data_IF_540921412629
#
_entry.id   IF_540921412629
#
_cell.length_a   1.000
_cell.length_b   1.000
_cell.length_c   1.000
_cell.angle_alpha   90.00
_cell.angle_beta   90.00
_cell.angle_gamma   90.00
#
_symmetry.space_group_name_H-M   'P 1'
#
loop_
_entity.id
_entity.type
_entity.pdbx_description
1 polymer ?
#
# COMPACT_ATOMS: atom_id res chain seq x y z
N UNK A 1 -57.70 19.37 -14.67
CA UNK A 1 -57.35 20.75 -15.20
C UNK A 1 -56.18 20.60 -15.31
N UNK A 2 -55.13 20.58 -16.43
CA UNK A 2 -54.30 21.44 -17.19
C UNK A 2 -52.98 22.01 -16.04
N UNK A 3 -51.94 21.17 -16.55
CA UNK A 3 -51.08 21.73 -17.47
C UNK A 3 -49.40 22.10 -16.63
N UNK A 4 -48.38 22.59 -17.17
CA UNK A 4 -47.01 22.63 -16.60
C UNK A 4 -46.72 23.74 -17.46
N UNK A 5 -45.73 24.55 -16.99
CA UNK A 5 -44.68 25.61 -17.70
C UNK A 5 -42.84 25.59 -17.28
N UNK A 6 -42.52 24.66 -18.39
CA UNK A 6 -41.02 24.74 -17.81
C UNK A 6 -40.00 25.98 -18.42
N UNK A 7 -39.43 26.31 -17.95
CA UNK A 7 -38.27 27.11 -18.92
C UNK A 7 -36.66 27.13 -18.36
N UNK A 8 -36.21 26.45 -19.31
CA UNK A 8 -34.52 26.36 -19.10
C UNK A 8 -33.91 27.53 -19.34
N UNK A 9 -32.99 28.00 -18.65
CA UNK A 9 -31.75 28.65 -19.44
C UNK A 9 -30.17 28.22 -18.45
N UNK A 10 -29.81 27.34 -19.49
CA UNK A 10 -27.85 27.70 -20.04
C UNK A 10 -27.22 28.72 -20.18
N UNK A 11 -26.20 28.54 -19.25
CA UNK A 11 -25.13 29.70 -20.02
C UNK A 11 -23.75 29.14 -19.31
N UNK A 12 -23.12 28.43 -20.27
CA UNK A 12 -21.31 28.21 -19.82
C UNK A 12 -20.69 29.70 -20.13
N UNK A 13 -19.53 29.32 -19.16
CA UNK A 13 -18.49 30.75 -19.30
C UNK A 13 -17.44 29.97 -18.79
N UNK A 14 -16.16 29.57 -19.62
CA UNK A 14 -15.09 29.76 -19.50
C UNK A 14 -14.33 30.93 -19.54
N UNK A 15 -13.47 30.69 -18.48
CA UNK A 15 -12.22 32.28 -19.01
C UNK A 15 -11.13 31.82 -18.29
N UNK A 16 -10.01 31.41 -19.28
CA UNK A 16 -8.88 30.83 -18.64
C UNK A 16 -8.10 32.45 -18.15
N UNK A 17 -7.71 32.22 -16.86
CA UNK A 17 -6.47 33.59 -16.03
C UNK A 17 -5.31 32.67 -15.57
N UNK A 18 -4.29 33.13 -16.68
CA UNK A 18 -2.56 32.88 -16.24
C UNK A 18 -2.35 33.63 -15.24
N UNK A 19 -1.27 32.97 -14.31
CA UNK A 19 -0.45 34.15 -13.48
C UNK A 19 -1.01 34.22 -11.67
N UNK A 20 -0.58 33.99 -10.77
CA UNK A 20 0.87 33.66 -10.71
C UNK A 20 1.54 32.44 -9.73
N UNK A 21 2.51 32.18 -9.66
CA UNK A 21 3.35 31.12 -8.93
C UNK A 21 3.98 32.05 -7.34
N UNK A 22 3.67 31.47 -6.71
CA UNK A 22 4.20 32.14 -5.43
C UNK A 22 4.70 30.56 -4.48
N UNK A 23 6.26 30.81 -3.82
CA UNK A 23 6.67 28.94 -3.52
C UNK A 23 6.01 28.96 -2.25
N UNK A 24 5.38 28.01 -2.15
CA UNK A 24 5.24 27.30 -0.92
C UNK A 24 6.15 27.04 0.09
N UNK A 25 6.90 26.69 1.12
CA UNK A 25 7.79 25.81 1.59
C UNK A 25 7.29 24.22 1.95
N UNK A 26 7.79 23.52 1.36
CA UNK A 26 7.95 22.03 0.79
C UNK A 26 8.46 21.68 2.54
N UNK A 27 7.33 21.30 3.24
CA UNK A 27 7.79 20.81 4.84
C UNK A 27 6.25 20.54 5.53
N UNK A 28 5.42 20.11 4.97
CA UNK A 28 3.93 19.44 5.67
C UNK A 28 3.88 17.90 5.76
N UNK A 29 4.25 17.34 6.64
CA UNK A 29 3.40 15.74 6.74
C UNK A 29 2.15 15.59 6.26
N UNK A 30 1.92 14.29 5.85
CA UNK A 30 1.01 14.35 5.86
C UNK A 30 -0.60 13.81 6.96
N UNK A 31 -0.84 15.44 7.34
CA UNK A 31 -1.81 15.17 8.33
C UNK A 31 -3.02 13.83 8.24
N UNK A 32 -2.69 12.49 9.33
CA UNK A 32 -3.45 11.51 9.16
C UNK A 32 -4.90 12.01 9.78
N UNK A 33 -5.57 11.86 9.40
CA UNK A 33 -7.28 11.93 9.56
C UNK A 33 -7.72 11.08 10.36
N UNK A 34 -7.76 11.11 11.92
CA UNK A 34 -8.09 10.25 13.25
C UNK A 34 -9.95 10.51 12.90
N UNK A 35 -10.40 9.61 12.37
CA UNK A 35 -11.60 8.85 12.30
C UNK A 35 -11.65 7.46 12.25
N UNK A 36 -12.46 6.35 12.43
CA UNK A 36 -13.52 6.56 13.45
C UNK A 36 -13.26 4.70 14.14
N UNK A 37 -13.28 5.12 15.24
CA UNK A 37 -13.30 3.32 15.71
C UNK A 37 -14.98 2.69 15.80
N UNK A 38 -15.10 2.43 14.71
CA UNK A 38 -16.28 1.87 14.31
C UNK A 38 -16.21 0.11 14.56
N UNK A 39 -16.43 -0.77 15.07
CA UNK A 39 -16.92 -2.06 14.84
C UNK A 39 -16.22 -3.06 14.09
N UNK A 40 -15.75 -4.12 14.32
CA UNK A 40 -15.38 -5.23 13.62
C UNK A 40 -16.48 -5.39 12.47
N UNK A 41 -16.00 -4.74 11.48
CA UNK A 41 -16.72 -5.61 10.22
C UNK A 41 -15.47 -6.05 9.42
N UNK A 42 -15.64 -7.48 9.24
CA UNK A 42 -14.68 -8.44 8.49
C UNK A 42 -14.76 -7.42 7.40
N UNK A 43 -13.79 -7.96 6.33
CA UNK A 43 -13.44 -6.88 4.74
C UNK A 43 -14.89 -8.12 3.60
N UNK A 44 -15.42 -6.84 3.40
CA UNK A 44 -16.66 -7.64 2.30
C UNK A 44 -16.31 -9.05 1.47
N UNK A 45 -14.65 -9.34 1.28
CA UNK A 45 -14.06 -10.41 1.00
C UNK A 45 -14.04 -11.73 1.51
N UNK A 46 -14.17 -11.60 2.45
CA UNK A 46 -14.76 -12.86 3.37
C UNK A 46 -16.04 -12.91 4.07
N UNK A 47 -16.80 -12.10 3.64
CA UNK A 47 -18.57 -12.62 3.37
C UNK A 47 -18.00 -13.91 2.62
N UNK A 48 -18.67 -14.98 2.70
CA UNK A 48 -19.04 -16.14 2.10
C UNK A 48 -20.48 -15.72 1.50
N UNK A 49 -20.14 -15.83 -0.12
CA UNK A 49 -21.36 -15.55 -0.58
C UNK A 49 -22.61 -16.72 -0.62
N UNK A 50 -23.24 -16.36 0.05
CA UNK A 50 -24.44 -17.44 -0.08
C UNK A 50 -24.86 -17.98 -1.28
N UNK A 51 -24.31 -18.84 -1.84
CA UNK A 51 -24.45 -19.89 -2.96
C UNK A 51 -25.53 -19.34 -3.75
N UNK A 52 -25.00 -18.17 -4.20
CA UNK A 52 -25.72 -17.80 -5.63
C UNK A 52 -25.23 -18.42 -6.54
N UNK A 53 -25.04 -19.36 -7.29
CA UNK A 53 -24.76 -20.63 -7.88
C UNK A 53 -25.40 -22.26 -7.45
N UNK A 54 -26.77 -21.38 -6.22
CA UNK A 54 -27.40 -22.82 -7.24
C UNK A 54 -27.96 -22.97 -8.05
N UNK A 55 -26.80 -23.42 -9.15
CA UNK A 55 -26.50 -24.14 -10.55
C UNK A 55 -27.93 -25.10 -10.40
N UNK A 56 -28.56 -24.92 -10.69
CA UNK A 56 -30.08 -25.41 -10.92
C UNK A 56 -29.94 -26.64 -12.34
N UNK A 57 -29.32 -27.00 -12.30
CA UNK A 57 -28.42 -28.02 -13.38
C UNK A 57 -28.75 -29.41 -13.06
N UNK A 58 -30.23 -29.68 -13.52
CA UNK A 58 -30.86 -30.38 -13.80
C UNK A 58 -30.31 -31.14 -14.76
N UNK A 59 -29.85 -30.19 -15.47
CA UNK A 59 -29.59 -30.20 -16.97
C UNK A 59 -28.25 -31.49 -17.45
N UNK A 60 -27.43 -31.70 -17.04
CA UNK A 60 -26.50 -32.99 -17.47
C UNK A 60 -26.76 -34.42 -17.37
N UNK A 61 -27.90 -34.59 -16.55
CA UNK A 61 -28.53 -35.99 -16.40
C UNK A 61 -29.78 -35.76 -16.74
N UNK A 62 -30.31 -34.53 -17.68
CA UNK A 62 -31.68 -35.20 -18.46
C UNK A 62 -32.17 -35.77 -19.62
N UNK A 63 -30.66 -36.35 -19.97
CA UNK A 63 -30.82 -37.25 -21.17
C UNK A 63 -31.09 -38.60 -20.73
N UNK A 64 -30.57 -38.80 -19.50
CA UNK A 64 -30.40 -40.30 -18.62
C UNK A 64 -31.70 -40.07 -17.76
N UNK A 65 -32.12 -39.15 -17.45
CA UNK A 65 -33.58 -39.33 -17.14
C UNK A 65 -34.26 -39.54 -17.73
N UNK A 66 -34.19 -39.09 -19.21
CA UNK A 66 -35.49 -39.50 -20.27
C UNK A 66 -35.71 -40.88 -20.57
N UNK A 67 -34.15 -41.61 -20.90
CA UNK A 67 -33.69 -42.51 -21.40
C UNK A 67 -34.42 -43.73 -19.90
N UNK A 68 -34.18 -43.23 -19.02
CA UNK A 68 -34.76 -44.02 -17.99
C UNK A 68 -36.21 -44.31 -18.00
N UNK A 69 -37.04 -43.12 -18.24
CA UNK A 69 -38.20 -43.19 -18.25
C UNK A 69 -38.68 -44.31 -19.80
N UNK A 70 -37.82 -44.36 -20.45
CA UNK A 70 -38.03 -44.69 -21.81
C UNK A 70 -38.32 -46.63 -21.23
N UNK A 71 -37.02 -46.69 -20.62
CA UNK A 71 -37.09 -47.85 -20.19
C UNK A 71 -37.92 -48.66 -19.17
N UNK A 72 -38.22 -47.60 -18.44
CA UNK A 72 -39.32 -48.43 -17.21
C UNK A 72 -40.75 -49.18 -17.82
N UNK A 73 -41.26 -48.61 -18.77
CA UNK A 73 -42.32 -49.79 -19.46
C UNK A 73 -41.69 -50.75 -19.71
N UNK A 74 -40.52 -50.90 -20.57
CA UNK A 74 -40.35 -52.21 -21.03
C UNK A 74 -39.55 -53.35 -19.99
N UNK A 75 -38.43 -52.57 -18.79
CA UNK A 75 -38.31 -53.46 -17.70
C UNK A 75 -38.26 -52.77 -16.52
N UNK A 76 -39.00 -52.19 -15.90
CA UNK A 76 -39.07 -51.21 -14.31
C UNK A 76 -37.90 -51.91 -13.22
N UNK A 77 -37.80 -53.32 -13.09
CA UNK A 77 -36.49 -53.38 -12.46
C UNK A 77 -35.43 -52.82 -12.94
N UNK A 78 -34.62 -52.85 -14.06
CA UNK A 78 -33.60 -52.64 -14.80
C UNK A 78 -33.55 -51.13 -14.38
N UNK A 79 -34.58 -50.20 -14.75
CA UNK A 79 -35.06 -48.79 -14.84
C UNK A 79 -34.82 -48.40 -13.30
N UNK A 80 -35.15 -49.11 -12.34
CA UNK A 80 -34.93 -48.95 -10.87
C UNK A 80 -33.39 -48.82 -10.48
N UNK A 81 -33.12 -49.90 -11.01
CA UNK A 81 -31.35 -50.18 -10.83
C UNK A 81 -30.83 -49.28 -11.33
N UNK A 82 -30.67 -48.93 -12.30
CA UNK A 82 -29.98 -47.67 -13.35
C UNK A 82 -30.19 -46.02 -13.13
N UNK A 83 -31.81 -46.15 -12.00
CA UNK A 83 -32.19 -44.77 -11.80
C UNK A 83 -31.39 -44.28 -10.44
N UNK A 84 -31.07 -45.68 -9.54
CA UNK A 84 -30.40 -45.60 -8.25
C UNK A 84 -29.00 -45.19 -8.67
N UNK A 85 -28.14 -46.26 -9.90
CA UNK A 85 -26.89 -45.52 -10.39
C UNK A 85 -26.87 -44.31 -10.68
N UNK A 86 -27.62 -43.66 -11.75
CA UNK A 86 -27.73 -42.44 -11.87
C UNK A 86 -28.45 -40.67 -10.61
N UNK A 87 -28.84 -41.86 -9.52
CA UNK A 87 -28.77 -41.15 -7.95
C UNK A 87 -27.68 -40.49 -7.32
N UNK A 88 -26.59 -41.82 -7.52
CA UNK A 88 -25.31 -41.61 -6.94
C UNK A 88 -24.45 -40.79 -7.83
N UNK A 89 -24.32 -41.17 -9.42
CA UNK A 89 -23.22 -40.36 -9.82
C UNK A 89 -23.67 -38.59 -10.14
N UNK A 90 -25.26 -38.31 -9.81
CA UNK A 90 -25.11 -37.17 -9.69
C UNK A 90 -25.38 -36.73 -8.48
N UNK A 91 -25.37 -37.26 -6.99
CA UNK A 91 -24.55 -36.44 -6.17
C UNK A 91 -22.95 -36.16 -6.22
N UNK A 92 -22.80 -37.04 -6.80
CA UNK A 92 -20.90 -37.24 -6.88
C UNK A 92 -20.36 -35.64 -7.53
N UNK A 93 -21.42 -35.64 -8.89
CA UNK A 93 -20.59 -34.53 -9.43
C UNK A 93 -21.50 -33.50 -9.09
N UNK A 94 -22.64 -33.47 -8.17
CA UNK A 94 -22.60 -32.15 -7.49
C UNK A 94 -21.57 -31.70 -6.45
N UNK A 95 -21.16 -32.63 -5.61
CA UNK A 95 -20.23 -32.24 -4.75
C UNK A 95 -19.00 -32.30 -5.60
N UNK A 96 -18.34 -32.30 -6.65
CA UNK A 96 -17.48 -32.00 -7.49
C UNK A 96 -17.70 -30.90 -7.89
N UNK A 97 -18.34 -30.61 -8.61
CA UNK A 97 -19.01 -29.01 -9.00
C UNK A 97 -18.61 -27.91 -7.60
N UNK A 98 -19.02 -28.52 -6.38
CA UNK A 98 -19.28 -27.19 -5.64
C UNK A 98 -17.34 -27.61 -4.91
N UNK A 99 -17.50 -28.41 -4.87
CA UNK A 99 -15.33 -28.28 -4.89
C UNK A 99 -14.50 -27.81 -5.11
N UNK A 100 -14.91 -27.43 -6.81
CA UNK A 100 -14.21 -27.34 -8.00
C UNK A 100 -14.48 -25.17 -7.84
N UNK A 101 -15.49 -25.38 -7.38
CA UNK A 101 -16.12 -23.29 -7.30
C UNK A 101 -15.07 -23.19 -6.30
N UNK A 102 -14.44 -24.03 -4.91
CA UNK A 102 -14.73 -23.22 -3.94
C UNK A 102 -13.33 -23.50 -4.70
N UNK A 103 -12.12 -24.71 -5.01
CA UNK A 103 -11.06 -24.29 -5.50
C UNK A 103 -10.73 -22.99 -6.45
N UNK A 104 -11.16 -22.80 -7.26
CA UNK A 104 -11.42 -22.11 -8.25
C UNK A 104 -11.01 -20.44 -7.33
N UNK A 105 -11.80 -20.42 -6.19
CA UNK A 105 -12.11 -19.33 -5.55
C UNK A 105 -10.73 -19.34 -4.34
N UNK A 106 -10.27 -20.29 -3.77
CA UNK A 106 -9.45 -20.56 -3.22
C UNK A 106 -7.83 -19.77 -4.01
N UNK A 107 -8.31 -20.40 -5.63
CA UNK A 107 -6.83 -20.20 -6.40
C UNK A 107 -6.84 -18.84 -6.50
N UNK A 108 -8.21 -18.07 -6.86
CA UNK A 108 -8.37 -16.87 -6.90
C UNK A 108 -7.81 -16.09 -5.73
N UNK A 109 -8.07 -15.99 -4.69
CA UNK A 109 -7.83 -15.26 -3.04
C UNK A 109 -6.08 -15.50 -3.05
N UNK A 110 -5.26 -16.49 -3.26
CA UNK A 110 -4.35 -16.63 -3.36
C UNK A 110 -3.36 -16.02 -4.24
N UNK A 111 -4.05 -15.84 -5.39
CA UNK A 111 -3.06 -14.82 -6.41
C UNK A 111 -2.91 -13.85 -6.10
N UNK A 112 -4.20 -13.07 -5.50
CA UNK A 112 -4.16 -11.59 -4.80
C UNK A 112 -3.40 -11.38 -3.75
N UNK A 113 -3.53 -12.81 -2.71
CA UNK A 113 -2.35 -12.69 -1.98
C UNK A 113 -0.99 -12.75 -2.21
N UNK A 114 -0.89 -13.47 -3.33
CA UNK A 114 0.64 -13.32 -3.71
C UNK A 114 0.99 -12.41 -4.29
N UNK A 115 0.06 -11.79 -4.92
CA UNK A 115 0.42 -10.27 -5.49
C UNK A 115 0.48 -9.12 -4.74
N UNK A 116 0.00 -8.77 -3.21
CA UNK A 116 -0.20 -8.07 -2.39
C UNK A 116 1.35 -8.35 -1.53
N UNK A 117 1.74 -9.29 -1.32
CA UNK A 117 3.00 -9.88 -0.69
C UNK A 117 4.00 -9.26 -1.83
N UNK A 118 4.21 -9.47 -3.12
CA UNK A 118 5.15 -9.00 -3.89
C UNK A 118 5.18 -7.43 -3.28
N UNK A 119 4.56 -6.86 -3.52
CA UNK A 119 4.15 -5.05 -3.53
C UNK A 119 4.50 -4.75 -1.48
N UNK A 120 4.23 -5.71 -1.17
CA UNK A 120 5.04 -5.26 0.65
C UNK A 120 6.02 -5.49 0.47
N UNK A 121 6.96 -6.79 -0.29
CA UNK A 121 8.13 -6.70 -0.15
C UNK A 121 9.09 -5.70 -0.91
N UNK A 122 8.62 -5.35 -2.15
CA UNK A 122 9.36 -3.94 -3.01
C UNK A 122 9.30 -2.73 -1.96
N UNK A 123 7.78 -2.29 -1.32
CA UNK A 123 7.89 -1.24 -0.19
C UNK A 123 9.16 -1.39 0.80
N UNK A 124 8.81 -2.73 1.47
CA UNK A 124 10.05 -3.37 2.29
C UNK A 124 11.43 -2.40 1.93
N UNK A 125 11.81 -3.15 0.79
CA UNK A 125 13.19 -3.13 0.07
C UNK A 125 13.40 -1.35 0.34
N UNK A 126 12.45 -0.76 -0.12
CA UNK A 126 12.66 0.44 -0.64
C UNK A 126 12.62 1.40 0.37
N UNK A 127 11.83 0.89 1.36
CA UNK A 127 12.42 1.95 2.65
C UNK A 127 13.33 1.73 3.26
N UNK A 128 14.11 0.42 3.53
CA UNK A 128 15.16 0.07 4.03
C UNK A 128 16.22 0.67 3.66
N UNK A 129 16.40 0.65 2.12
CA UNK A 129 17.27 1.24 1.24
C UNK A 129 17.24 2.95 1.80
N UNK A 130 16.11 3.70 1.88
CA UNK A 130 15.70 4.70 2.30
C UNK A 130 16.36 5.01 3.21
N UNK A 131 16.49 4.33 4.59
CA UNK A 131 16.76 4.47 6.16
C UNK A 131 18.23 4.17 6.08
N UNK A 132 18.98 3.36 5.16
CA UNK A 132 20.42 2.95 5.19
C UNK A 132 21.49 4.79 4.35
N UNK A 133 20.21 5.11 3.80
CA UNK A 133 20.75 6.27 3.00
C UNK A 133 20.99 7.40 4.16
N UNK A 134 19.76 7.31 5.22
CA UNK A 134 19.86 8.56 5.72
C UNK A 134 20.57 8.11 7.24
N UNK A 135 20.62 6.73 7.53
CA UNK A 135 21.92 6.59 8.27
C UNK A 135 23.30 6.91 8.18
N UNK A 136 23.39 6.52 7.01
CA UNK A 136 24.49 7.31 6.52
C UNK A 136 24.91 8.76 6.14
N UNK A 137 24.02 9.49 5.87
CA UNK A 137 23.94 10.64 5.82
C UNK A 137 24.13 11.60 7.22
N UNK A 138 23.67 10.89 8.79
CA UNK A 138 23.66 11.33 9.76
C UNK A 138 25.65 11.27 10.42
N UNK A 139 25.94 9.90 10.03
CA UNK A 139 26.93 9.24 10.51
C UNK A 139 28.01 10.58 9.96
N UNK A 140 27.81 10.85 8.65
CA UNK A 140 28.64 11.76 7.88
C UNK A 140 28.50 13.35 8.98
N UNK A 141 27.35 13.52 9.20
CA UNK A 141 27.16 14.51 9.84
C UNK A 141 27.63 15.03 11.09
N UNK A 142 27.60 13.83 11.83
CA UNK A 142 28.35 13.52 13.33
C UNK A 142 29.74 13.91 13.13
N UNK A 143 30.19 12.88 11.90
CA UNK A 143 31.78 13.01 11.89
C UNK A 143 32.43 14.58 11.59
N UNK A 144 31.44 15.41 10.80
CA UNK A 144 31.79 16.64 10.45
C UNK A 144 31.80 17.56 11.81
N UNK A 145 30.61 17.39 12.92
CA UNK A 145 30.14 18.19 14.03
C UNK A 145 31.21 17.71 14.93
N UNK A 146 32.07 16.26 14.94
CA UNK A 146 33.52 16.20 15.80
C UNK A 146 34.47 16.79 15.35
N UNK A 147 34.52 16.70 14.03
CA UNK A 147 35.76 17.25 13.31
C UNK A 147 35.88 18.95 13.67
N UNK A 148 34.71 19.92 13.82
CA UNK A 148 34.57 20.81 13.77
C UNK A 148 35.02 21.52 15.02
N UNK A 149 34.34 20.69 16.27
CA UNK A 149 34.73 21.01 17.55
C UNK A 149 35.75 20.57 17.89
N UNK A 150 36.80 19.50 16.96
CA UNK A 150 38.43 19.18 17.43
C UNK A 150 38.79 20.58 16.49
N UNK A 151 38.63 21.05 16.28
CA UNK A 151 39.12 22.39 15.13
C UNK A 151 38.86 23.39 16.57
N UNK A 152 38.01 23.62 16.62
CA UNK A 152 37.07 24.82 17.79
C UNK A 152 38.37 24.81 18.51
N UNK A 153 38.45 22.88 19.39
CA UNK A 153 39.44 23.30 20.85
C UNK A 153 40.47 23.75 20.15
N UNK A 154 41.17 22.85 19.22
CA UNK A 154 42.37 23.40 18.90
C UNK A 154 42.74 24.57 19.04
N UNK A 155 41.97 25.58 18.36
CA UNK A 155 42.32 27.14 18.07
C UNK A 155 41.84 27.70 19.34
N UNK A 156 41.05 27.46 20.58
CA UNK A 156 40.92 27.81 21.48
C UNK A 156 42.14 27.72 22.35
N UNK A 157 43.01 26.53 22.24
CA UNK A 157 44.00 26.21 22.82
C UNK A 157 45.11 26.81 22.46
N UNK A 158 45.34 27.42 21.06
CA UNK A 158 46.57 27.96 20.67
C UNK A 158 46.00 29.49 20.79
N UNK A 159 45.26 29.89 20.63
CA UNK A 159 45.30 31.67 21.21
C UNK A 159 45.13 31.65 22.69
N UNK A 160 45.02 30.71 23.84
CA UNK A 160 45.50 31.08 24.98
C UNK A 160 46.81 30.91 25.32
N UNK A 161 47.48 30.18 24.60
CA UNK A 161 49.01 30.41 24.43
C UNK A 161 49.75 31.82 24.11
N UNK A 162 49.16 32.74 23.45
CA UNK A 162 49.68 33.57 22.65
C UNK A 162 49.46 34.94 23.60
N UNK A 163 49.47 34.40 25.14
CA UNK A 163 50.16 36.09 26.13
C UNK A 163 51.69 35.45 26.10
N UNK A 164 52.20 35.84 25.18
CA UNK A 164 53.70 36.31 25.86
C UNK A 164 53.98 37.54 25.75
N UNK A 165 54.17 38.36 26.83
CA UNK A 165 54.66 39.82 26.92
C UNK A 165 55.01 40.71 26.14
N UNK A 166 54.22 41.82 25.72
CA UNK A 166 55.67 43.03 24.94
C UNK A 166 56.22 43.34 25.73
N UNK A 167 57.60 43.12 25.87
CA UNK A 167 58.83 43.12 26.34
C UNK A 167 59.08 44.87 25.67
N UNK A 168 58.49 45.55 26.27
CA UNK A 168 58.97 46.89 26.20
C UNK A 168 60.12 47.11 26.47
N UNK A 169 61.86 47.09 25.84
CA UNK A 169 62.60 47.73 25.59
C UNK A 169 63.38 48.98 25.85
N UNK A 170 63.32 49.16 26.58
CA UNK A 170 63.42 51.53 26.41
C UNK A 170 64.31 51.94 25.76
N UNK A 171 64.13 52.64 25.08
CA UNK A 171 65.55 53.67 24.16
C UNK A 171 66.56 54.09 24.86
N UNK A 172 67.33 53.49 24.99
CA UNK A 172 69.12 53.80 25.12
C UNK A 172 68.96 55.84 25.10
N UNK A 173 69.18 56.30 26.28
CA UNK A 173 69.55 57.78 26.06
C UNK A 173 71.10 57.91 25.17
N UNK A 174 71.23 58.64 24.10
CA UNK A 174 72.46 59.43 23.76
C UNK A 174 72.31 60.31 24.87
N UNK A 175 74.11 60.43 25.10
CA UNK A 175 74.45 61.11 26.02
C UNK A 175 75.35 61.62 24.83
N UNK A 176 75.34 63.06 24.70
CA UNK A 176 75.87 64.06 24.35
C UNK A 176 76.49 65.24 25.00
N UNK A 177 77.83 65.27 25.84
CA UNK A 177 78.14 66.27 26.58
C UNK A 177 79.37 65.49 26.32
N UNK A 178 80.55 65.94 26.36
CA UNK A 178 81.17 67.61 25.72
C UNK A 178 82.93 68.00 25.49
N UNK A 179 83.22 68.72 24.74
CA UNK A 179 84.74 69.14 24.47
C UNK A 179 85.81 68.62 24.02
#
# INVERSE_FOLDING_TARGET
MDGPHNEHETKVQHDEGRGSASPRPVNEPPVFSAREDHGQQLPPHLQLPQNEAQATDAEPFQPLVEELKRLNPDDPQLAHQAAQIVRFYRRLYESYVAKNSESQRLESANGELRTANIQLCQEREFLKSRYAKQEHELAYFRQAFDNLGTGIGRLLRSSKGCTSEPRCETPTKVNEEAL
#
